data_IF_742157028885
#
_entry.id   IF_742157028885
#
_cell.length_a   1.000
_cell.length_b   1.000
_cell.length_c   1.000
_cell.angle_alpha   90.00
_cell.angle_beta   90.00
_cell.angle_gamma   90.00
#
_symmetry.space_group_name_H-M   'P 1'
#
loop_
_entity.id
_entity.type
_entity.pdbx_description
1 polymer ?
#
# COMPACT_ATOMS: atom_id res chain seq x y z
N UNK A 1 54.88 -9.86 -18.67
CA UNK A 1 54.22 -10.33 -19.58
C UNK A 1 52.94 -10.59 -18.61
N UNK A 2 52.05 -9.93 -18.78
CA UNK A 2 50.76 -9.86 -19.56
C UNK A 2 49.79 -11.00 -19.85
N UNK A 3 49.01 -10.87 -19.84
CA UNK A 3 47.14 -11.88 -20.19
C UNK A 3 46.74 -11.99 -18.77
N UNK A 4 45.28 -11.98 -18.18
CA UNK A 4 44.59 -11.46 -18.84
C UNK A 4 42.99 -11.51 -18.15
N UNK A 5 41.90 -10.41 -18.22
CA UNK A 5 40.41 -10.64 -17.97
C UNK A 5 40.07 -11.35 -17.88
N UNK A 6 39.27 -11.64 -16.10
CA UNK A 6 38.04 -12.22 -16.30
C UNK A 6 37.51 -11.48 -15.24
N UNK A 7 36.35 -10.89 -15.39
CA UNK A 7 35.54 -10.15 -14.52
C UNK A 7 34.90 -11.29 -13.40
N UNK A 8 35.00 -10.75 -12.43
CA UNK A 8 33.76 -11.05 -11.33
C UNK A 8 32.88 -9.61 -10.71
N UNK A 9 31.86 -9.94 -11.10
CA UNK A 9 31.06 -8.77 -10.97
C UNK A 9 30.89 -7.80 -9.27
N UNK A 10 31.49 -6.34 -9.17
CA UNK A 10 31.05 -5.89 -7.87
C UNK A 10 29.83 -6.15 -7.73
N UNK A 11 29.48 -6.92 -7.02
CA UNK A 11 28.17 -7.12 -6.01
C UNK A 11 28.01 -5.78 -5.05
N UNK A 12 27.42 -4.63 -5.48
CA UNK A 12 27.26 -3.69 -4.71
C UNK A 12 26.59 -3.96 -3.58
N UNK A 13 26.99 -4.35 -2.84
CA UNK A 13 25.57 -5.05 -1.53
C UNK A 13 25.17 -3.46 -0.66
N UNK A 14 24.31 -2.90 -1.59
CA UNK A 14 23.85 -1.81 -0.86
C UNK A 14 23.04 -2.32 0.41
N UNK A 15 23.72 -1.80 1.82
CA UNK A 15 23.00 -2.12 2.67
C UNK A 15 21.31 -1.44 2.88
N UNK A 16 20.36 -2.11 3.13
CA UNK A 16 19.01 -1.73 3.20
C UNK A 16 18.54 -0.49 3.61
N UNK A 17 19.31 -0.49 4.59
CA UNK A 17 19.17 1.17 5.31
C UNK A 17 19.58 2.35 4.60
N UNK A 18 20.16 2.15 3.65
CA UNK A 18 20.92 3.49 2.94
C UNK A 18 19.88 3.38 1.53
N UNK A 19 18.81 2.56 1.54
CA UNK A 19 17.79 2.56 0.34
C UNK A 19 16.45 3.28 1.40
N UNK A 20 16.37 3.40 3.09
CA UNK A 20 15.69 3.96 3.51
C UNK A 20 15.71 5.04 3.56
N UNK A 21 16.82 5.98 3.57
CA UNK A 21 17.60 7.28 3.02
C UNK A 21 16.67 7.68 1.65
N UNK A 22 17.20 6.77 0.91
CA UNK A 22 16.28 7.25 -0.55
C UNK A 22 15.03 7.32 -0.69
N UNK A 23 14.17 6.85 0.19
CA UNK A 23 13.05 6.97 0.00
C UNK A 23 12.13 8.21 0.13
N UNK A 24 13.10 9.27 1.15
CA UNK A 24 13.02 10.34 0.99
C UNK A 24 13.60 11.52 0.20
N UNK A 25 14.07 11.25 -0.83
CA UNK A 25 14.67 11.61 -2.19
C UNK A 25 13.72 13.03 -2.92
N UNK A 26 14.18 14.24 -2.86
CA UNK A 26 13.26 14.63 -3.95
C UNK A 26 12.87 14.04 -5.72
N UNK A 27 13.66 13.70 -6.04
CA UNK A 27 13.27 12.46 -6.96
C UNK A 27 12.98 11.05 -7.25
N UNK A 28 11.91 11.48 -8.02
CA UNK A 28 10.80 10.53 -7.57
C UNK A 28 11.45 9.24 -8.35
N UNK A 29 12.71 9.49 -9.49
CA UNK A 29 12.74 7.97 -10.19
C UNK A 29 14.09 7.07 -8.89
N UNK A 30 14.84 8.67 -8.28
CA UNK A 30 15.38 7.44 -6.90
C UNK A 30 14.82 7.02 -5.78
N UNK A 31 13.12 7.52 -5.38
CA UNK A 31 12.44 7.02 -4.71
C UNK A 31 11.77 5.92 -5.33
N UNK A 32 11.22 5.81 -6.57
CA UNK A 32 11.02 4.33 -7.26
C UNK A 32 12.23 3.14 -7.36
N UNK A 33 13.56 3.50 -7.30
CA UNK A 33 14.44 2.61 -7.15
C UNK A 33 14.54 2.15 -6.01
N UNK A 34 14.31 2.74 -5.23
CA UNK A 34 14.48 2.36 -3.42
C UNK A 34 13.14 1.37 -3.47
N UNK A 35 11.97 1.86 -3.58
CA UNK A 35 10.87 0.96 -3.48
C UNK A 35 11.08 -0.39 -3.87
N UNK A 36 11.01 -0.36 -5.36
CA UNK A 36 12.02 -1.52 -5.79
C UNK A 36 12.81 -2.48 -5.23
N UNK A 37 13.77 -1.89 -5.12
CA UNK A 37 14.84 -2.62 -4.38
C UNK A 37 14.33 -3.25 -2.97
N UNK A 38 13.63 -2.45 -1.84
CA UNK A 38 13.31 -2.59 -0.75
C UNK A 38 12.07 -3.74 -1.21
N UNK A 39 10.88 -4.12 -1.96
CA UNK A 39 10.77 -5.07 -2.71
C UNK A 39 11.31 -6.43 -2.74
N UNK A 40 12.63 -6.54 -3.33
CA UNK A 40 13.47 -7.59 -3.40
C UNK A 40 14.36 -8.06 -2.71
N UNK A 41 14.79 -7.20 -1.76
CA UNK A 41 15.62 -7.68 -0.59
C UNK A 41 15.20 -7.59 0.70
N UNK A 42 14.11 -6.90 1.03
CA UNK A 42 13.15 -6.81 2.32
C UNK A 42 12.07 -7.25 2.76
N UNK A 43 12.24 -8.46 2.24
CA UNK A 43 11.14 -9.44 2.27
C UNK A 43 11.51 -10.08 3.75
N UNK A 44 10.39 -10.04 4.73
CA UNK A 44 10.10 -10.52 6.10
C UNK A 44 11.11 -9.44 6.86
N UNK A 45 11.73 -8.18 6.62
CA UNK A 45 12.39 -7.41 7.31
C UNK A 45 11.59 -6.05 7.83
N UNK A 46 11.31 -6.55 9.25
CA UNK A 46 10.52 -5.22 10.27
C UNK A 46 10.76 -3.56 9.85
N UNK A 47 12.28 -3.68 10.04
CA UNK A 47 12.65 -2.28 9.09
C UNK A 47 11.94 -1.60 7.77
N UNK A 48 12.43 -2.84 7.10
CA UNK A 48 11.69 -2.26 5.67
C UNK A 48 10.35 -2.42 5.28
N UNK A 49 9.30 -2.83 6.53
CA UNK A 49 7.71 -2.82 6.67
C UNK A 49 7.88 -1.31 7.17
N UNK A 50 8.08 -1.32 8.08
CA UNK A 50 8.16 0.79 9.07
C UNK A 50 8.39 1.68 8.30
N UNK A 51 9.82 1.26 7.53
CA UNK A 51 9.81 2.07 6.58
C UNK A 51 9.31 3.12 5.19
N UNK A 52 8.85 1.69 4.90
CA UNK A 52 7.47 2.12 3.69
C UNK A 52 6.29 2.49 4.30
N UNK A 53 6.02 1.71 5.79
CA UNK A 53 4.90 2.80 6.25
C UNK A 53 5.06 4.26 6.69
N UNK A 54 5.89 4.42 7.16
CA UNK A 54 6.52 6.18 7.50
C UNK A 54 6.80 7.26 6.25
N UNK A 55 6.60 6.41 4.79
CA UNK A 55 6.85 6.96 3.79
C UNK A 55 5.18 7.10 3.09
N UNK A 56 4.40 6.09 3.35
CA UNK A 56 3.56 6.24 3.05
C UNK A 56 2.15 7.03 4.36
N UNK A 57 2.82 7.59 5.42
CA UNK A 57 2.37 8.90 5.86
C UNK A 57 2.84 10.45 5.24
N UNK A 58 3.81 10.65 4.62
CA UNK A 58 4.42 11.55 4.39
C UNK A 58 4.35 12.00 2.58
N UNK A 59 4.35 11.00 2.23
CA UNK A 59 4.48 11.35 0.58
C UNK A 59 2.86 11.42 0.11
N UNK A 60 3.25 12.67 -0.91
CA UNK A 60 1.83 13.22 -1.65
C UNK A 60 1.82 12.12 -3.08
N UNK A 61 2.44 11.89 -3.61
CA UNK A 61 2.79 11.34 -5.17
C UNK A 61 2.17 10.14 -5.12
N UNK A 62 1.29 9.98 -5.85
CA UNK A 62 0.64 8.64 -6.11
C UNK A 62 1.21 7.69 -6.50
N UNK A 63 1.60 7.59 -7.81
CA UNK A 63 2.56 6.98 -8.46
C UNK A 63 4.08 6.20 -7.41
N UNK A 64 4.49 6.56 -6.32
CA UNK A 64 5.34 6.32 -5.77
C UNK A 64 4.39 5.71 -4.26
N UNK A 65 3.09 6.33 -3.52
CA UNK A 65 2.20 5.96 -2.66
C UNK A 65 1.85 4.30 -3.15
N UNK A 66 1.47 4.00 -4.77
CA UNK A 66 1.04 2.75 -5.02
C UNK A 66 2.76 1.78 -4.83
N UNK A 67 2.92 2.50 -5.51
CA UNK A 67 4.72 1.25 -5.58
C UNK A 67 5.23 0.87 -4.33
N UNK A 68 5.05 1.65 -2.99
CA UNK A 68 5.11 1.78 -1.85
C UNK A 68 4.04 0.35 -1.38
N UNK A 69 2.83 0.56 -1.41
CA UNK A 69 1.93 -0.29 -1.09
C UNK A 69 1.75 -1.66 -1.87
N UNK A 70 2.45 -1.62 -2.90
CA UNK A 70 2.95 -3.07 -3.79
C UNK A 70 4.11 -3.40 -3.34
N UNK A 71 5.16 -3.02 -2.84
CA UNK A 71 6.06 -3.19 -1.91
C UNK A 71 6.32 -3.55 -0.78
N UNK A 72 5.21 -2.67 -0.10
CA UNK A 72 4.77 -3.31 1.54
C UNK A 72 3.86 -4.83 1.17
N UNK A 73 3.06 -4.94 0.56
CA UNK A 73 2.64 -6.51 0.45
C UNK A 73 3.60 -8.17 -0.01
N UNK A 74 4.77 -7.56 -1.16
CA UNK A 74 6.25 -7.91 -1.32
C UNK A 74 6.23 -8.33 0.24
N UNK A 75 7.14 -7.09 0.60
CA UNK A 75 8.12 -7.09 2.02
C UNK A 75 7.25 -8.18 3.07
N UNK A 76 6.11 -8.09 3.37
CA UNK A 76 5.07 -8.98 4.71
C UNK A 76 5.46 -10.29 4.42
N UNK A 77 6.39 -10.63 5.34
CA UNK A 77 6.75 -12.12 6.13
C UNK A 77 5.50 -12.74 5.88
N UNK A 78 4.39 -13.92 5.59
CA UNK A 78 3.18 -14.78 5.94
C UNK A 78 3.03 -15.14 7.06
N UNK A 79 3.55 -13.83 7.86
CA UNK A 79 3.23 -14.04 9.25
C UNK A 79 2.50 -12.74 9.54
N UNK A 80 1.01 -12.64 9.71
CA UNK A 80 0.50 -12.19 10.51
C UNK A 80 0.31 -13.07 11.73
N UNK A 81 -0.07 -12.42 13.00
CA UNK A 81 -0.38 -13.23 14.20
C UNK A 81 -2.06 -13.57 13.71
N UNK A 82 -2.06 -14.46 13.30
CA UNK A 82 -3.45 -15.33 13.02
C UNK A 82 -3.88 -14.79 14.72
N UNK A 83 -4.36 -14.08 15.39
CA UNK A 83 -5.76 -14.01 16.42
C UNK A 83 -7.29 -15.08 16.01
N UNK A 84 -6.35 -16.17 16.30
CA UNK A 84 -7.49 -17.23 16.22
C UNK A 84 -7.94 -17.88 15.16
N UNK A 85 -8.50 -19.04 14.65
CA UNK A 85 -9.67 -19.48 14.10
C UNK A 85 -10.04 -19.58 12.91
N UNK A 86 -9.30 -18.77 11.99
CA UNK A 86 -9.91 -18.48 10.30
C UNK A 86 -8.87 -18.97 9.06
N UNK A 87 -9.07 -20.51 8.91
CA UNK A 87 -8.52 -20.56 8.02
C UNK A 87 -8.60 -20.43 6.60
N UNK A 88 -9.07 -19.21 5.90
CA UNK A 88 -9.58 -19.23 4.73
C UNK A 88 -9.35 -20.31 3.77
N UNK A 89 -10.47 -21.00 3.62
CA UNK A 89 -10.19 -22.21 2.49
C UNK A 89 -9.53 -21.60 0.71
N UNK A 90 -8.94 -22.42 0.32
CA UNK A 90 -7.94 -21.68 -0.87
C UNK A 90 -8.61 -21.32 -1.65
N UNK A 91 -9.95 -22.00 -1.93
CA UNK A 91 -10.81 -21.99 -3.25
C UNK A 91 -11.88 -21.46 -3.83
N UNK A 92 -11.77 -20.23 -2.20
CA UNK A 92 -13.07 -18.83 -3.24
C UNK A 92 -11.88 -17.86 -3.09
N UNK A 93 -11.29 -17.25 -3.49
CA UNK A 93 -11.53 -15.96 -3.47
C UNK A 93 -12.50 -14.97 -3.90
N UNK A 94 -12.72 -14.53 -2.55
CA UNK A 94 -13.84 -13.77 -1.91
C UNK A 94 -13.93 -12.24 -2.85
N UNK A 95 -15.24 -12.07 -4.20
CA UNK A 95 -14.61 -10.92 -4.67
C UNK A 95 -15.08 -9.25 -4.08
N UNK A 96 -15.93 -9.60 -2.61
CA UNK A 96 -16.31 -8.38 -2.00
C UNK A 96 -14.84 -7.92 -0.80
N UNK A 97 -13.83 -9.00 -0.66
CA UNK A 97 -13.01 -9.23 0.08
C UNK A 97 -11.76 -8.28 -0.53
N UNK A 98 -11.83 -8.70 -2.12
CA UNK A 98 -10.21 -8.46 -3.16
C UNK A 98 -10.34 -6.77 -3.71
N UNK A 99 -11.81 -6.51 -3.50
CA UNK A 99 -12.18 -5.02 -3.68
C UNK A 99 -11.91 -3.97 -2.62
N UNK A 100 -11.94 -4.35 -1.46
CA UNK A 100 -11.57 -3.89 -0.23
C UNK A 100 -10.19 -4.32 -0.09
N UNK A 101 -9.34 -5.43 -0.45
CA UNK A 101 -8.28 -5.21 0.18
C UNK A 101 -7.45 -4.40 -1.07
N UNK A 102 -7.44 -3.94 -2.14
CA UNK A 102 -6.33 -3.82 -3.36
C UNK A 102 -6.81 -1.88 -3.27
N UNK A 103 -5.36 -1.42 -3.45
CA UNK A 103 -5.79 -0.02 -3.57
C UNK A 103 -5.55 0.53 -5.05
N UNK A 104 -6.32 1.04 -5.22
CA UNK A 104 -6.79 1.45 -6.57
C UNK A 104 -6.41 3.01 -6.54
N UNK A 105 -6.17 3.54 -7.86
CA UNK A 105 -6.37 4.85 -8.30
C UNK A 105 -7.25 5.50 -8.72
N UNK A 106 -8.01 6.21 -8.04
CA UNK A 106 -9.19 6.92 -8.51
C UNK A 106 -8.74 8.32 -9.17
N UNK A 107 -10.06 8.48 -10.38
CA UNK A 107 -9.98 10.34 -10.49
C UNK A 107 -10.73 11.11 -9.49
N UNK A 108 -10.69 12.16 -8.92
CA UNK A 108 -11.54 12.69 -7.64
C UNK A 108 -11.30 14.05 -8.51
N UNK A 109 -12.42 14.38 -8.03
CA UNK A 109 -12.79 16.17 -8.02
C UNK A 109 -12.41 16.37 -6.54
N UNK A 110 -11.38 17.70 -6.33
CA UNK A 110 -11.81 17.98 -4.89
C UNK A 110 -12.69 18.99 -4.78
N UNK A 111 -13.29 18.99 -4.20
CA UNK A 111 -14.35 19.94 -3.23
C UNK A 111 -13.94 21.06 -3.31
N UNK A 112 -12.69 21.16 -2.32
CA UNK A 112 -12.17 22.22 -1.66
C UNK A 112 -11.65 23.31 -2.92
N UNK A 113 -10.49 22.13 -3.85
CA UNK A 113 -9.61 23.32 -4.60
C UNK A 113 -10.63 23.50 -5.71
N UNK A 114 -11.73 22.53 -6.31
CA UNK A 114 -11.93 21.95 -7.84
C UNK A 114 -11.46 21.67 -8.70
N UNK A 115 -9.92 21.21 -8.48
CA UNK A 115 -9.18 20.57 -9.49
C UNK A 115 -9.49 19.05 -9.59
N UNK A 116 -9.21 18.39 -10.96
CA UNK A 116 -9.49 17.14 -10.84
C UNK A 116 -7.87 16.83 -10.53
N UNK A 117 -7.64 15.39 -9.99
CA UNK A 117 -6.37 15.25 -9.18
C UNK A 117 -6.85 13.63 -9.23
N UNK A 118 -5.63 12.90 -8.42
CA UNK A 118 -5.98 11.08 -8.60
C UNK A 118 -5.80 11.07 -7.03
N UNK A 119 -6.26 9.98 -6.52
CA UNK A 119 -6.08 9.56 -4.98
C UNK A 119 -6.01 8.01 -4.80
N UNK A 120 -5.01 7.63 -4.25
CA UNK A 120 -4.74 5.98 -4.03
C UNK A 120 -5.08 5.87 -2.88
N UNK A 121 -6.44 5.31 -2.71
CA UNK A 121 -7.40 4.80 -2.00
C UNK A 121 -7.55 3.21 -1.76
N UNK A 122 -7.33 2.73 -0.20
CA UNK A 122 -7.53 1.32 -0.26
C UNK A 122 -9.04 0.99 -0.53
N UNK A 123 -9.89 0.75 -0.89
CA UNK A 123 -11.12 -0.21 -1.36
C UNK A 123 -12.15 0.26 -0.24
N UNK A 124 -12.20 0.27 1.04
CA UNK A 124 -12.43 0.49 1.99
C UNK A 124 -12.15 1.97 2.82
N UNK A 125 -11.53 2.88 2.12
CA UNK A 125 -10.74 4.54 2.63
C UNK A 125 -11.97 5.16 1.88
N UNK A 126 -13.12 6.22 3.17
CA UNK A 126 -13.89 6.87 2.29
C UNK A 126 -13.08 8.38 2.84
N UNK A 127 -11.98 8.87 3.57
CA UNK A 127 -11.30 9.86 3.81
C UNK A 127 -9.64 9.68 3.03
N UNK A 128 -9.56 10.33 2.29
CA UNK A 128 -8.54 10.67 1.71
C UNK A 128 -7.81 12.19 1.18
N UNK A 129 -6.58 12.49 1.33
CA UNK A 129 -5.85 13.92 1.00
C UNK A 129 -5.64 14.14 -0.20
N UNK A 130 -6.25 15.29 -0.73
CA UNK A 130 -5.94 15.87 -2.23
C UNK A 130 -4.49 16.05 -2.56
N UNK A 131 -4.13 15.84 -3.51
CA UNK A 131 -2.93 16.29 -3.73
C UNK A 131 -2.48 17.30 -3.81
N UNK A 132 -3.52 18.44 -4.42
CA UNK A 132 -2.91 19.23 -5.04
C UNK A 132 -3.31 20.29 -3.72
N UNK A 133 -4.27 20.26 -2.63
CA UNK A 133 -4.17 21.51 -1.47
C UNK A 133 -4.17 20.70 -0.27
N UNK A 134 -3.65 19.20 0.30
CA UNK A 134 -3.50 18.83 1.07
C UNK A 134 -4.95 18.26 2.13
N UNK A 135 -5.93 19.13 1.67
CA UNK A 135 -7.22 19.02 2.22
C UNK A 135 -8.19 17.22 2.03
N UNK A 136 -8.72 17.07 3.01
CA UNK A 136 -9.36 15.68 3.57
C UNK A 136 -10.49 15.69 2.94
N UNK A 137 -10.72 14.80 1.86
CA UNK A 137 -11.82 14.84 1.03
C UNK A 137 -12.57 13.31 1.14
N UNK A 138 -13.70 13.41 1.52
CA UNK A 138 -14.73 12.43 2.11
C UNK A 138 -15.05 11.79 0.67
N UNK A 139 -15.02 10.81 0.20
CA UNK A 139 -15.90 9.86 -0.85
C UNK A 139 -17.33 9.07 -0.37
N UNK A 140 -17.59 8.81 -1.60
CA UNK A 140 -18.92 8.00 -1.22
C UNK A 140 -18.48 6.75 -1.44
N UNK A 141 -18.97 5.53 -0.59
CA UNK A 141 -18.39 4.24 -0.72
C UNK A 141 -19.64 3.18 -0.93
N UNK A 142 -19.18 2.87 -2.15
CA UNK A 142 -20.27 1.57 -2.88
C UNK A 142 -20.56 0.53 -2.00
N UNK A 143 -22.20 0.01 -2.35
CA UNK A 143 -21.77 -1.47 -1.82
C UNK A 143 -21.27 -2.41 -1.62
N UNK A 144 -20.66 -3.46 -1.21
CA UNK A 144 -19.76 -4.43 -1.16
C UNK A 144 -20.85 -6.03 -0.51
N UNK A 145 -20.52 -6.99 -1.34
CA UNK A 145 -21.53 -8.15 -1.14
C UNK A 145 -20.63 -8.68 1.04
N UNK A 146 -19.55 -7.91 1.41
CA UNK A 146 -18.90 -7.91 2.59
C UNK A 146 -19.75 -7.61 3.67
N UNK A 147 -21.08 -6.71 3.68
CA UNK A 147 -22.15 -6.09 4.44
C UNK A 147 -22.86 -7.31 4.86
N UNK A 148 -23.18 -8.18 4.33
CA UNK A 148 -24.06 -9.45 3.92
C UNK A 148 -23.29 -10.35 4.48
N UNK A 149 -22.10 -10.71 4.15
CA UNK A 149 -21.04 -11.71 4.60
C UNK A 149 -21.21 -12.19 6.11
N UNK A 150 -21.70 -13.57 6.82
CA UNK A 150 -21.52 -13.82 7.97
C UNK A 150 -20.46 -13.65 8.50
N UNK A 151 -19.28 -14.32 7.57
CA UNK A 151 -17.84 -14.02 8.22
C UNK A 151 -16.70 -13.04 7.75
N UNK A 152 -17.55 -12.09 7.18
CA UNK A 152 -17.14 -10.62 6.39
C UNK A 152 -15.87 -10.00 7.81
N UNK A 153 -16.21 -9.95 8.43
CA UNK A 153 -15.44 -8.78 9.25
C UNK A 153 -14.18 -9.49 9.80
N UNK A 154 -14.26 -10.97 10.60
CA UNK A 154 -12.90 -11.78 9.97
C UNK A 154 -12.06 -12.16 9.25
N UNK A 155 -12.61 -12.11 7.48
CA UNK A 155 -11.94 -12.39 6.49
C UNK A 155 -11.03 -10.88 6.24
N UNK A 156 -11.77 -9.99 6.58
CA UNK A 156 -11.05 -8.48 6.48
C UNK A 156 -10.23 -8.02 7.36
N UNK A 157 -10.66 -8.62 8.42
CA UNK A 157 -9.77 -7.61 9.56
C UNK A 157 -11.23 -7.07 10.45
N UNK A 158 -11.69 -7.21 11.56
CA UNK A 158 -12.56 -6.11 12.66
C UNK A 158 -12.27 -4.69 12.26
N UNK A 159 -11.11 -4.78 12.15
CA UNK A 159 -10.80 -2.80 11.89
C UNK A 159 -11.45 -2.23 10.47
N UNK A 160 -11.01 -2.94 9.88
CA UNK A 160 -10.96 -2.58 8.37
C UNK A 160 -12.18 -2.84 7.88
N UNK A 161 -12.93 -4.00 8.83
CA UNK A 161 -14.67 -3.71 8.44
C UNK A 161 -15.02 -2.90 8.97
N UNK A 162 -14.75 -2.15 10.21
CA UNK A 162 -15.51 -1.18 10.80
C UNK A 162 -15.36 0.14 10.41
N UNK A 163 -14.41 0.26 9.49
CA UNK A 163 -13.82 1.92 8.82
C UNK A 163 -14.59 1.50 7.73
N UNK A 164 -14.84 0.68 6.83
CA UNK A 164 -16.15 0.13 5.89
C UNK A 164 -17.54 1.06 6.14
N UNK A 165 -18.08 0.14 6.74
CA UNK A 165 -19.24 0.18 7.60
C UNK A 165 -19.55 1.78 8.01
N UNK A 166 -18.25 2.36 8.69
CA UNK A 166 -18.49 3.89 9.20
C UNK A 166 -18.91 4.58 7.80
N UNK A 167 -18.10 4.59 7.08
CA UNK A 167 -18.25 5.26 5.56
C UNK A 167 -18.96 4.94 5.20
N UNK A 168 -20.14 3.84 4.74
CA UNK A 168 -21.20 3.56 4.55
C UNK A 168 -22.28 4.23 5.12
N UNK A 169 -22.15 4.34 6.39
CA UNK A 169 -23.55 5.02 7.07
C UNK A 169 -23.28 6.95 6.91
N UNK A 170 -22.10 7.34 7.06
CA UNK A 170 -21.72 8.65 6.58
C UNK A 170 -22.23 8.98 5.18
N UNK A 171 -22.64 7.96 4.10
CA UNK A 171 -22.49 8.18 2.79
C UNK A 171 -24.47 8.12 2.60
N UNK A 172 -25.01 7.54 3.52
CA UNK A 172 -26.26 7.92 3.55
C UNK A 172 -27.10 9.07 4.08
#
# INVERSE_FOLDING_TARGET
>A
MSCKQRQCERRHFTDITSLFQKLYDEDADKVKQALEEIGRVGKGNFDAMKAIQDFLRKERRMPLRILAMQTLSKTKSNSQPSTGTFKKPNIFQCPGAEKIKRVEIIDVTCTHCHKKGTASVAGFENEFACENCGEIIERKLEESCIEKCPVGSECVGPERYRKYMSGRKKAQ
#
